data_IF_236433224438
#
_entry.id   IF_236433224438
#
_cell.length_a   1.000
_cell.length_b   1.000
_cell.length_c   1.000
_cell.angle_alpha   90.00
_cell.angle_beta   90.00
_cell.angle_gamma   90.00
#
_symmetry.space_group_name_H-M   'P 1'
#
loop_
_entity.id
_entity.type
_entity.pdbx_description
1 polymer ?
#
# COMPACT_ATOMS: atom_id res chain seq x y z
N UNK A 1 12.84 -44.05 54.20
CA UNK A 1 11.87 -43.06 53.90
C UNK A 1 13.17 -42.06 53.61
N UNK A 2 13.85 -42.12 52.55
CA UNK A 2 15.13 -40.92 52.29
C UNK A 2 13.87 -40.05 51.34
N UNK A 3 13.19 -40.14 50.86
CA UNK A 3 12.61 -39.46 49.57
C UNK A 3 11.71 -38.21 50.31
N UNK A 4 11.62 -37.91 51.73
CA UNK A 4 11.18 -36.95 52.51
C UNK A 4 12.47 -35.94 52.67
N UNK A 5 13.78 -36.06 52.90
CA UNK A 5 14.88 -35.35 52.92
C UNK A 5 15.48 -34.88 51.89
N UNK A 6 15.19 -35.31 50.81
CA UNK A 6 15.79 -34.59 49.22
C UNK A 6 14.54 -33.55 48.98
N UNK A 7 13.14 -33.97 49.21
CA UNK A 7 12.26 -33.33 48.94
C UNK A 7 12.28 -31.78 49.54
N UNK A 8 12.68 -31.63 51.33
CA UNK A 8 12.47 -30.51 52.02
C UNK A 8 13.74 -30.01 51.43
N UNK A 9 15.12 -30.27 51.18
CA UNK A 9 16.27 -29.84 50.79
C UNK A 9 15.66 -29.00 49.18
N UNK A 10 15.03 -29.85 48.37
CA UNK A 10 14.51 -28.65 47.08
C UNK A 10 13.59 -27.54 46.88
N UNK A 11 12.48 -28.16 48.39
CA UNK A 11 11.66 -27.07 48.67
C UNK A 11 12.39 -25.84 49.71
N UNK A 12 13.30 -25.49 50.48
CA UNK A 12 14.48 -25.07 51.01
C UNK A 12 14.90 -24.23 49.85
N UNK A 13 15.40 -24.61 49.14
CA UNK A 13 16.16 -24.10 47.68
C UNK A 13 15.07 -23.33 46.94
N UNK A 14 14.24 -23.71 46.54
CA UNK A 14 12.75 -23.17 45.90
C UNK A 14 12.42 -21.73 47.02
N UNK A 15 12.41 -22.07 47.93
CA UNK A 15 11.96 -20.64 48.84
C UNK A 15 12.87 -19.75 48.95
N UNK A 16 14.47 -20.57 49.05
CA UNK A 16 15.52 -19.24 49.23
C UNK A 16 15.35 -18.54 47.59
N UNK A 17 15.25 -19.37 46.82
CA UNK A 17 15.43 -18.55 45.42
C UNK A 17 14.20 -17.18 45.11
N UNK A 18 13.11 -18.09 45.53
CA UNK A 18 11.58 -17.40 45.42
C UNK A 18 11.60 -16.17 46.25
N UNK A 19 12.18 -15.93 47.60
CA UNK A 19 12.79 -15.12 48.85
C UNK A 19 13.63 -13.63 47.90
N UNK A 20 14.88 -14.40 47.08
CA UNK A 20 15.77 -13.54 46.26
C UNK A 20 14.95 -13.07 45.75
N UNK A 21 13.95 -13.85 44.64
CA UNK A 21 13.72 -13.54 42.85
C UNK A 21 12.25 -12.97 42.37
N UNK A 22 11.30 -13.23 43.95
CA UNK A 22 10.30 -13.47 43.82
C UNK A 22 9.72 -11.88 43.48
N UNK A 23 10.19 -10.74 44.01
CA UNK A 23 9.95 -9.20 43.84
C UNK A 23 9.87 -9.15 42.19
N UNK A 24 11.23 -9.50 41.62
CA UNK A 24 11.58 -9.90 39.77
C UNK A 24 10.42 -10.22 39.03
N UNK A 25 10.53 -11.65 40.02
CA UNK A 25 9.57 -12.59 38.72
C UNK A 25 7.94 -11.71 39.01
N UNK A 26 7.26 -10.87 39.98
CA UNK A 26 6.40 -10.41 40.01
C UNK A 26 5.95 -8.89 39.30
N UNK A 27 7.27 -8.48 39.19
CA UNK A 27 7.51 -7.50 38.23
C UNK A 27 7.33 -7.63 37.04
N UNK A 28 8.02 -8.39 36.53
CA UNK A 28 8.02 -9.05 35.00
C UNK A 28 6.60 -9.46 34.81
N UNK A 29 5.69 -10.14 35.73
CA UNK A 29 4.65 -11.17 35.09
C UNK A 29 3.72 -10.06 35.34
N UNK A 30 3.52 -9.14 36.12
CA UNK A 30 2.91 -8.14 36.11
C UNK A 30 2.98 -7.06 35.18
N UNK A 31 4.21 -6.53 34.36
CA UNK A 31 4.98 -6.07 33.07
C UNK A 31 4.05 -6.41 31.85
N UNK A 32 4.34 -8.00 31.63
CA UNK A 32 3.94 -8.89 30.89
C UNK A 32 2.13 -9.11 30.80
N UNK A 33 1.51 -8.74 31.66
CA UNK A 33 -0.13 -8.79 31.29
C UNK A 33 -0.34 -7.59 31.50
N UNK A 34 0.46 -6.05 31.56
CA UNK A 34 -0.29 -5.02 31.06
C UNK A 34 0.43 -4.40 29.55
N UNK A 35 1.29 -5.19 29.04
CA UNK A 35 1.72 -5.45 27.70
C UNK A 35 0.78 -6.12 26.84
N UNK A 36 0.41 -7.56 27.28
CA UNK A 36 -0.55 -7.85 26.75
C UNK A 36 -1.67 -7.75 26.73
N UNK A 37 -2.27 -7.01 27.69
CA UNK A 37 -3.85 -6.15 27.46
C UNK A 37 -3.71 -4.90 27.14
N UNK A 38 -2.70 -4.16 26.88
CA UNK A 38 -2.31 -3.11 26.17
C UNK A 38 -2.94 -3.61 24.56
N UNK A 39 -1.72 -4.61 24.26
CA UNK A 39 -2.04 -5.06 22.89
C UNK A 39 -3.05 -6.04 22.35
N UNK A 40 -3.86 -6.56 23.37
CA UNK A 40 -5.21 -7.16 23.11
C UNK A 40 -6.55 -5.88 22.60
N UNK A 41 -6.57 -4.87 23.65
CA UNK A 41 -7.08 -3.60 23.35
C UNK A 41 -6.79 -3.24 22.65
N UNK A 42 -5.58 -2.81 21.96
CA UNK A 42 -5.69 -1.85 20.98
C UNK A 42 -5.98 -2.70 19.27
N UNK A 43 -5.24 -4.06 19.57
CA UNK A 43 -5.87 -5.22 18.58
C UNK A 43 -7.75 -4.67 17.98
N UNK A 44 -8.40 -5.45 19.46
CA UNK A 44 -9.68 -4.87 19.30
C UNK A 44 -10.10 -3.28 18.76
N UNK A 45 -9.58 -1.82 19.16
CA UNK A 45 -9.89 -1.32 18.21
C UNK A 45 -9.42 -0.68 17.21
N UNK A 46 -8.15 -1.57 17.04
CA UNK A 46 -8.04 -1.59 14.81
C UNK A 46 -8.79 -2.52 14.41
N UNK A 47 -9.33 -3.44 14.53
CA UNK A 47 -10.42 -4.73 14.04
C UNK A 47 -11.52 -3.86 14.38
N UNK A 48 -12.13 -3.28 14.75
CA UNK A 48 -12.94 -2.46 15.09
C UNK A 48 -13.39 -1.42 13.76
N UNK A 49 -12.03 -1.15 13.94
CA UNK A 49 -11.64 0.68 12.95
C UNK A 49 -11.75 -0.14 11.76
N UNK A 50 -11.09 -1.17 11.55
CA UNK A 50 -10.94 -1.83 10.19
C UNK A 50 -12.16 -2.40 9.64
N UNK A 51 -13.25 -3.03 10.25
CA UNK A 51 -15.12 -3.38 10.24
C UNK A 51 -15.19 -2.18 9.72
N UNK A 52 -15.63 -1.25 10.28
CA UNK A 52 -16.02 0.28 10.06
C UNK A 52 -15.58 0.73 8.54
N UNK A 53 -14.05 1.01 8.44
CA UNK A 53 -13.71 1.42 7.13
C UNK A 53 -13.86 0.51 5.74
N UNK A 54 -14.40 -0.75 6.26
CA UNK A 54 -14.57 -1.88 5.42
C UNK A 54 -15.84 -1.61 4.98
N UNK A 55 -16.84 -1.31 6.07
CA UNK A 55 -18.09 -1.07 5.04
C UNK A 55 -18.28 0.28 4.25
N UNK A 56 -17.73 1.39 4.98
CA UNK A 56 -17.77 2.81 4.44
C UNK A 56 -17.04 2.32 3.23
N UNK A 57 -15.76 1.66 2.81
CA UNK A 57 -15.17 1.58 1.46
C UNK A 57 -16.14 0.60 0.71
N UNK A 58 -16.92 -0.28 0.91
CA UNK A 58 -17.80 -1.14 0.23
C UNK A 58 -19.29 -0.08 -0.34
N UNK A 59 -19.41 0.59 0.64
CA UNK A 59 -20.08 1.79 0.06
C UNK A 59 -19.64 2.69 -1.39
N UNK A 60 -18.90 2.97 -0.86
CA UNK A 60 -18.08 4.03 -1.77
C UNK A 60 -18.13 3.51 -3.50
N UNK A 61 -17.15 2.07 -3.18
CA UNK A 61 -17.04 1.09 -4.48
C UNK A 61 -18.60 0.92 -4.87
N UNK A 62 -19.23 0.83 -4.51
CA UNK A 62 -20.33 0.38 -4.95
C UNK A 62 -21.52 1.44 -5.41
N UNK A 63 -20.74 2.90 -5.83
CA UNK A 63 -20.68 3.60 -6.43
C UNK A 63 -20.49 3.37 -7.44
N UNK A 64 -21.10 3.28 -9.04
CA UNK A 64 -20.88 3.13 -10.64
C UNK A 64 -19.86 4.13 -11.12
N UNK A 65 -18.99 3.83 -11.21
CA UNK A 65 -18.03 4.51 -12.40
C UNK A 65 -17.93 4.45 -13.72
N UNK A 66 -19.21 4.39 -13.72
CA UNK A 66 -19.86 4.31 -15.72
C UNK A 66 -20.59 6.19 -15.51
N UNK A 67 -19.76 6.78 -16.67
CA UNK A 67 -20.70 7.88 -16.94
C UNK A 67 -20.49 9.05 -15.46
N UNK A 68 -19.30 8.77 -15.09
CA UNK A 68 -18.72 9.82 -14.40
C UNK A 68 -18.95 11.18 -14.62
N UNK A 69 -19.59 11.99 -14.08
CA UNK A 69 -19.21 13.55 -14.38
C UNK A 69 -19.03 14.03 -12.72
N UNK A 70 -18.70 15.36 -13.22
CA UNK A 70 -17.84 16.13 -12.07
C UNK A 70 -17.91 16.16 -11.01
N UNK A 71 -19.72 16.22 -10.67
CA UNK A 71 -20.51 16.42 -9.38
C UNK A 71 -19.97 14.89 -8.74
N UNK A 72 -20.30 14.09 -9.52
CA UNK A 72 -20.34 12.46 -8.78
C UNK A 72 -19.19 12.47 -8.90
N UNK A 73 -17.89 12.82 -9.14
CA UNK A 73 -16.44 12.69 -9.03
C UNK A 73 -16.20 13.63 -7.66
N UNK A 74 -16.59 14.76 -7.53
CA UNK A 74 -16.27 15.13 -6.12
C UNK A 74 -17.14 14.70 -4.93
N UNK A 75 -18.46 13.86 -5.38
CA UNK A 75 -18.72 13.00 -4.15
C UNK A 75 -17.97 12.19 -4.04
N UNK A 76 -17.75 11.26 -4.82
CA UNK A 76 -16.44 10.32 -4.79
C UNK A 76 -15.26 10.24 -3.56
N UNK A 77 -14.77 11.44 -4.42
CA UNK A 77 -14.20 12.27 -3.62
C UNK A 77 -13.94 12.46 -2.57
N UNK A 78 -15.18 13.23 -1.99
CA UNK A 78 -14.88 13.56 -0.38
C UNK A 78 -15.92 12.71 0.31
N UNK A 79 -16.67 11.33 -0.13
CA UNK A 79 -16.48 10.18 0.45
C UNK A 79 -15.03 9.07 0.59
N UNK A 80 -14.52 9.30 -0.27
CA UNK A 80 -12.91 8.83 -0.37
C UNK A 80 -12.10 9.58 1.03
N UNK A 81 -11.88 10.62 1.20
CA UNK A 81 -11.39 12.25 1.80
C UNK A 81 -11.68 11.77 3.42
N UNK A 82 -13.24 11.33 3.33
CA UNK A 82 -13.50 10.88 5.34
C UNK A 82 -13.09 9.44 5.60
N UNK A 83 -13.28 8.44 4.14
CA UNK A 83 -11.97 7.08 4.82
C UNK A 83 -10.89 7.04 5.04
N UNK A 84 -10.46 8.54 4.60
CA UNK A 84 -8.56 8.84 4.62
C UNK A 84 -8.08 9.22 5.91
N UNK A 85 -9.34 10.39 6.18
CA UNK A 85 -9.14 11.48 7.62
C UNK A 85 -9.46 10.09 8.99
N UNK A 86 -10.64 9.29 8.74
CA UNK A 86 -11.25 8.89 9.90
C UNK A 86 -10.52 7.50 9.74
N UNK A 87 -9.97 6.55 9.11
CA UNK A 87 -9.41 5.32 9.20
C UNK A 87 -7.90 5.34 8.38
N UNK A 88 -7.10 6.23 8.13
CA UNK A 88 -5.86 6.46 7.35
C UNK A 88 -5.09 5.38 7.87
N UNK A 89 -5.01 4.67 9.37
CA UNK A 89 -4.36 3.72 9.53
C UNK A 89 -4.72 1.88 9.16
N UNK A 90 -6.18 1.79 8.50
CA UNK A 90 -6.50 0.90 7.34
C UNK A 90 -6.22 0.52 6.19
N UNK A 91 -5.81 -0.67 5.53
CA UNK A 91 -6.05 -0.61 4.50
C UNK A 91 -6.66 0.34 3.31
N UNK A 92 -8.08 -0.10 3.96
CA UNK A 92 -9.08 1.10 2.70
C UNK A 92 -9.10 2.37 2.66
N UNK A 93 -8.00 3.19 3.72
CA UNK A 93 -7.80 4.85 3.35
C UNK A 93 -7.76 4.74 2.05
N UNK A 94 -6.08 3.46 1.72
CA UNK A 94 -5.24 3.92 0.72
C UNK A 94 -6.10 3.77 -1.16
N UNK A 95 -6.55 2.53 -0.70
CA UNK A 95 -7.61 2.13 -1.85
C UNK A 95 -8.60 2.93 -1.84
N UNK A 96 -9.22 3.92 -1.20
CA UNK A 96 -10.34 4.68 -1.33
C UNK A 96 -10.11 5.84 -2.29
N UNK A 97 -8.71 6.53 -1.82
CA UNK A 97 -7.78 7.38 -2.52
C UNK A 97 -7.65 6.77 -4.41
N UNK A 98 -7.53 5.82 -4.54
CA UNK A 98 -7.00 5.22 -5.84
C UNK A 98 -8.58 5.07 -6.49
N UNK A 99 -9.75 4.92 -5.79
CA UNK A 99 -10.82 5.11 -6.56
C UNK A 99 -11.32 6.02 -6.63
N UNK A 100 -11.42 7.12 -5.45
CA UNK A 100 -11.63 8.57 -6.35
C UNK A 100 -10.55 9.30 -7.07
N UNK A 101 -9.23 9.01 -7.14
CA UNK A 101 -8.59 9.22 -8.27
C UNK A 101 -9.18 8.90 -9.53
N UNK A 102 -9.22 7.63 -9.98
CA UNK A 102 -10.00 6.94 -10.74
C UNK A 102 -11.18 8.29 -11.40
N UNK A 103 -11.96 8.24 -10.73
CA UNK A 103 -13.41 8.88 -10.39
C UNK A 103 -13.32 10.35 -11.08
N UNK A 104 -12.08 11.17 -10.70
CA UNK A 104 -11.34 12.25 -10.95
C UNK A 104 -11.01 12.48 -12.16
N UNK A 105 -9.91 11.30 -12.41
CA UNK A 105 -9.68 11.26 -13.69
C UNK A 105 -10.73 11.13 -15.10
N UNK A 106 -11.84 10.15 -14.90
CA UNK A 106 -12.89 9.72 -15.64
C UNK A 106 -13.72 10.94 -16.09
N UNK A 107 -13.96 11.97 -14.72
CA UNK A 107 -14.49 13.20 -14.71
C UNK A 107 -13.66 14.43 -15.43
N UNK A 108 -12.51 14.00 -16.29
CA UNK A 108 -11.47 14.30 -16.55
C UNK A 108 -10.63 15.73 -15.26
N UNK A 109 -10.55 15.43 -14.14
CA UNK A 109 -9.70 16.65 -13.20
C UNK A 109 -8.61 16.00 -13.18
N UNK A 110 -7.75 16.08 -13.76
CA UNK A 110 -6.12 15.06 -13.71
C UNK A 110 -6.15 15.67 -12.29
N UNK A 111 -6.00 17.13 -12.42
CA UNK A 111 -5.15 17.87 -10.78
C UNK A 111 -5.44 17.55 -9.52
N UNK A 112 -6.94 17.08 -9.83
CA UNK A 112 -7.64 16.16 -8.62
C UNK A 112 -7.46 14.79 -8.48
N UNK A 113 -7.05 14.13 -9.08
CA UNK A 113 -6.84 13.03 -9.75
C UNK A 113 -5.21 12.90 -8.77
N UNK A 114 -4.86 13.52 -9.19
CA UNK A 114 -3.12 13.53 -9.25
C UNK A 114 -3.15 13.69 -7.44
N UNK A 115 -3.83 14.91 -6.97
CA UNK A 115 -3.96 15.21 -5.20
C UNK A 115 -4.15 13.60 -4.85
N UNK A 116 -5.13 12.95 -5.46
CA UNK A 116 -5.12 11.89 -4.25
C UNK A 116 -4.16 10.60 -4.59
N UNK A 117 -3.68 10.60 -5.73
CA UNK A 117 -2.75 9.71 -5.47
C UNK A 117 -1.84 9.92 -4.91
N UNK A 118 -1.31 10.96 -4.60
CA UNK A 118 -0.09 11.54 -3.81
C UNK A 118 -0.39 11.30 -2.87
N UNK A 119 -1.55 11.88 -2.46
CA UNK A 119 -2.26 10.85 -0.77
C UNK A 119 -1.52 9.70 -0.74
N UNK A 120 -2.29 8.88 -1.84
CA UNK A 120 -1.89 7.19 -1.43
C UNK A 120 -0.48 6.74 -2.01
N UNK A 121 0.00 7.67 -2.57
CA UNK A 121 1.60 7.26 -2.57
C UNK A 121 2.28 7.18 -0.87
N UNK A 122 2.03 8.53 -0.49
CA UNK A 122 2.44 8.72 1.14
C UNK A 122 1.92 8.23 1.82
N UNK A 123 0.44 7.82 2.17
CA UNK A 123 -0.13 7.62 3.14
C UNK A 123 -0.97 6.04 3.32
N UNK A 124 -0.84 5.65 2.11
CA UNK A 124 -1.47 4.26 2.30
C UNK A 124 -0.64 3.14 2.46
N UNK A 125 -1.83 1.96 3.76
CA UNK A 125 -0.56 0.81 4.08
C UNK A 125 0.31 -0.09 3.66
N UNK A 126 -0.57 -0.50 2.03
CA UNK A 126 -0.26 -1.67 1.51
C UNK A 126 0.89 -0.58 0.58
N UNK A 127 2.12 -1.45 0.20
CA UNK A 127 3.08 -1.15 -0.26
C UNK A 127 2.62 -1.16 -1.99
N UNK A 128 1.42 -2.32 -2.31
CA UNK A 128 1.31 -2.20 -3.53
C UNK A 128 0.31 -1.19 -4.26
N UNK A 129 -0.78 -0.78 -3.28
CA UNK A 129 -1.27 0.67 -3.38
C UNK A 129 -0.89 1.61 -3.56
N UNK A 130 0.56 1.92 -2.96
CA UNK A 130 1.84 3.04 -3.43
C UNK A 130 2.28 2.85 -4.57
N UNK A 131 2.58 2.00 -5.02
CA UNK A 131 3.33 1.59 -6.15
C UNK A 131 2.39 1.63 -7.11
N UNK A 132 0.66 1.18 -7.13
CA UNK A 132 -0.44 1.90 -8.46
C UNK A 132 -0.31 2.75 -7.90
N UNK A 133 -0.42 4.00 -7.30
CA UNK A 133 -0.29 5.09 -7.39
C UNK A 133 0.42 6.00 -8.18
N UNK A 134 2.24 5.40 -8.01
CA UNK A 134 3.17 6.10 -8.62
C UNK A 134 3.15 5.72 -9.69
N UNK A 135 2.56 4.47 -10.38
CA UNK A 135 2.28 4.23 -11.79
C UNK A 135 1.20 5.05 -12.52
N UNK A 136 0.27 5.67 -11.79
CA UNK A 136 -0.89 6.34 -12.27
C UNK A 136 -0.44 7.95 -12.22
N UNK A 137 0.26 8.33 -11.39
CA UNK A 137 0.88 9.57 -11.28
C UNK A 137 1.70 9.79 -12.34
N UNK A 138 2.71 8.98 -13.14
CA UNK A 138 3.53 8.91 -13.91
C UNK A 138 3.13 8.65 -15.44
N UNK A 139 1.97 8.10 -15.35
CA UNK A 139 0.89 8.14 -16.33
C UNK A 139 -0.15 9.56 -16.71
N UNK A 140 -0.11 10.39 -15.96
CA UNK A 140 -0.58 11.68 -15.92
C UNK A 140 0.72 12.54 -16.22
N UNK A 141 2.01 12.71 -15.80
CA UNK A 141 2.94 13.18 -15.53
C UNK A 141 3.40 13.49 -17.38
N UNK A 142 3.36 11.81 -17.86
CA UNK A 142 3.33 11.41 -19.08
C UNK A 142 2.75 12.52 -20.20
N UNK A 143 1.66 12.08 -19.97
CA UNK A 143 0.15 13.19 -20.46
C UNK A 143 0.52 14.80 -20.93
N UNK A 144 0.85 15.40 -19.74
CA UNK A 144 1.64 16.49 -19.50
C UNK A 144 2.72 17.13 -20.02
N UNK A 145 3.55 16.05 -20.59
CA UNK A 145 4.98 16.03 -20.73
C UNK A 145 5.93 16.32 -19.96
N UNK A 146 5.57 16.02 -18.28
CA UNK A 146 6.74 16.31 -17.34
C UNK A 146 7.29 14.94 -17.46
N UNK A 147 8.13 14.85 -18.00
CA UNK A 147 9.01 13.38 -18.48
C UNK A 147 9.75 13.43 -17.34
N UNK A 148 10.45 14.13 -16.62
CA UNK A 148 11.38 14.09 -15.88
C UNK A 148 10.89 13.65 -14.26
N UNK A 149 9.84 14.14 -14.22
CA UNK A 149 8.95 13.94 -13.03
C UNK A 149 8.31 12.20 -13.26
N UNK A 150 7.99 12.19 -13.86
CA UNK A 150 7.41 10.75 -14.42
C UNK A 150 8.14 9.84 -14.02
N UNK A 151 9.77 9.76 -14.38
CA UNK A 151 10.94 9.30 -13.88
C UNK A 151 11.10 9.36 -13.00
N UNK A 152 11.15 9.92 -11.82
CA UNK A 152 10.84 10.23 -10.48
C UNK A 152 10.19 9.77 -9.58
N UNK A 153 9.06 9.69 -10.41
CA UNK A 153 7.79 9.20 -9.54
C UNK A 153 7.67 7.71 -9.93
N UNK A 154 8.47 7.06 -10.78
CA UNK A 154 8.53 5.89 -11.00
C UNK A 154 9.72 5.25 -10.27
N UNK A 155 10.97 5.78 -9.30
CA UNK A 155 11.83 5.63 -8.99
C UNK A 155 11.53 4.80 -7.66
N UNK A 156 9.82 5.31 -7.09
CA UNK A 156 9.57 5.22 -5.86
C UNK A 156 9.30 3.66 -5.57
N UNK A 157 8.96 3.10 -7.24
CA UNK A 157 8.86 1.79 -7.43
C UNK A 157 9.84 0.48 -6.73
N UNK A 158 9.87 -0.18 -6.04
CA UNK A 158 10.86 -0.84 -6.06
C UNK A 158 10.15 -2.68 -5.67
N UNK A 159 9.02 -2.68 -5.77
CA UNK A 159 8.60 -3.90 -6.22
C UNK A 159 9.03 -5.11 -7.54
N UNK A 160 9.75 -6.19 -7.69
CA UNK A 160 9.26 -6.53 -8.90
C UNK A 160 8.68 -7.16 -9.46
N UNK A 161 7.38 -7.28 -8.51
CA UNK A 161 6.32 -7.21 -9.53
C UNK A 161 5.58 -6.01 -10.28
N UNK A 162 5.74 -5.21 -10.29
CA UNK A 162 5.85 -3.90 -11.04
C UNK A 162 6.38 -3.57 -11.72
N UNK A 163 7.94 -4.45 -12.05
CA UNK A 163 9.22 -4.35 -13.13
C UNK A 163 8.23 -4.21 -14.42
N UNK A 164 7.55 -5.01 -14.98
CA UNK A 164 6.96 -4.84 -16.31
C UNK A 164 6.06 -3.67 -16.57
N UNK A 165 5.16 -3.25 -15.95
CA UNK A 165 4.56 -1.90 -16.01
C UNK A 165 5.62 -1.05 -15.86
N UNK A 166 6.45 -0.41 -14.83
CA UNK A 166 7.32 0.50 -14.51
C UNK A 166 8.50 0.71 -16.08
N UNK A 167 8.77 -0.60 -16.77
CA UNK A 167 9.58 -0.51 -17.53
C UNK A 167 8.63 -0.27 -18.63
N UNK A 168 7.67 -0.33 -18.74
CA UNK A 168 7.21 0.21 -20.35
C UNK A 168 6.75 1.04 -20.45
N UNK A 169 6.60 2.43 -18.70
CA UNK A 169 6.09 3.58 -18.86
C UNK A 169 7.44 4.50 -19.01
N UNK A 170 8.70 3.64 -18.56
CA UNK A 170 10.11 4.24 -18.99
C UNK A 170 10.38 4.23 -20.28
N UNK A 171 9.89 3.15 -21.38
CA UNK A 171 10.00 3.45 -22.75
C UNK A 171 8.81 4.16 -22.86
N UNK A 172 8.01 4.47 -22.27
CA UNK A 172 6.92 5.75 -23.04
C UNK A 172 8.15 7.03 -22.82
N UNK A 173 8.16 7.45 -21.74
CA UNK A 173 9.05 8.50 -21.59
C UNK A 173 10.34 8.56 -22.39
N UNK A 174 11.08 7.39 -22.66
CA UNK A 174 12.04 7.72 -23.40
C UNK A 174 11.56 7.74 -25.19
N UNK A 175 10.85 7.39 -25.55
CA UNK A 175 9.51 7.56 -26.86
C UNK A 175 9.71 9.00 -26.78
N UNK A 176 9.37 9.73 -25.62
CA UNK A 176 8.37 10.97 -25.61
C UNK A 176 9.70 11.84 -25.49
N UNK A 177 10.94 11.58 -25.08
CA UNK A 177 12.36 12.04 -25.44
C UNK A 177 12.86 11.73 -26.44
N UNK A 178 12.46 11.04 -27.48
CA UNK A 178 13.55 10.81 -28.74
C UNK A 178 14.62 9.86 -28.39
N UNK A 179 14.56 9.37 -27.41
CA UNK A 179 15.71 8.34 -26.98
C UNK A 179 15.12 6.77 -27.10
N UNK A 180 15.21 6.62 -28.30
CA UNK A 180 14.49 5.21 -29.42
C UNK A 180 15.70 4.04 -28.34
N UNK A 181 16.45 3.98 -28.46
CA UNK A 181 17.88 3.12 -27.57
C UNK A 181 17.28 2.50 -26.66
N UNK A 182 17.18 3.73 -26.06
CA UNK A 182 16.79 3.80 -24.37
C UNK A 182 15.62 2.91 -24.33
N UNK A 183 14.69 3.34 -24.90
CA UNK A 183 12.72 2.94 -25.39
C UNK A 183 13.20 1.48 -25.47
N UNK A 184 13.77 1.00 -26.54
CA UNK A 184 14.03 -0.30 -27.02
C UNK A 184 14.19 -1.37 -26.03
N UNK A 185 15.51 -0.77 -24.71
CA UNK A 185 16.05 -1.71 -23.68
C UNK A 185 14.67 -1.46 -22.94
N UNK A 186 13.96 -0.33 -22.39
CA UNK A 186 13.10 -0.61 -21.09
C UNK A 186 11.91 -0.89 -22.01
N UNK A 187 11.47 -1.10 -22.81
CA UNK A 187 10.46 -1.96 -23.72
C UNK A 187 10.64 -3.59 -23.53
N UNK A 188 12.30 -3.61 -23.78
CA UNK A 188 12.55 -5.22 -23.75
C UNK A 188 12.34 -6.12 -22.34
N UNK A 189 12.99 -5.21 -21.52
CA UNK A 189 13.04 -5.62 -19.57
C UNK A 189 11.17 -5.25 -19.51
N UNK A 190 10.38 -4.80 -20.16
CA UNK A 190 8.63 -4.79 -19.77
C UNK A 190 8.72 -6.02 -19.79
N UNK A 191 8.76 -6.48 -21.19
CA UNK A 191 8.37 -7.79 -21.91
C UNK A 191 8.24 -9.06 -20.75
N UNK A 192 9.98 -8.45 -20.74
CA UNK A 192 10.18 -9.71 -19.16
C UNK A 192 9.07 -9.82 -17.78
N UNK A 193 8.77 -8.78 -17.99
CA UNK A 193 8.32 -8.61 -16.30
C UNK A 193 6.63 -8.72 -16.68
N UNK A 194 5.97 -8.68 -17.86
CA UNK A 194 4.58 -8.38 -17.84
C UNK A 194 4.09 -10.39 -18.57
N UNK A 195 2.88 -10.16 -18.41
CA UNK A 195 2.30 -11.29 -18.57
C UNK A 195 1.95 -11.25 -19.91
N UNK A 196 2.53 -12.68 -20.69
CA UNK A 196 2.54 -12.63 -21.65
C UNK A 196 0.99 -12.69 -22.71
N UNK A 197 0.08 -12.77 -21.85
CA UNK A 197 -1.24 -13.25 -22.64
C UNK A 197 -1.76 -11.71 -21.55
N UNK A 198 -1.51 -11.24 -21.13
CA UNK A 198 -1.67 -9.77 -20.94
C UNK A 198 -1.79 -8.49 -21.73
N UNK A 199 -2.85 -7.77 -21.49
CA UNK A 199 -3.03 -6.75 -23.06
C UNK A 199 -1.93 -5.58 -22.89
N UNK A 200 -0.98 -5.27 -22.03
CA UNK A 200 -0.15 -4.49 -22.05
C UNK A 200 0.97 -5.12 -22.09
N UNK A 201 1.14 -6.46 -22.18
CA UNK A 201 2.44 -7.18 -23.15
C UNK A 201 2.37 -6.87 -24.47
N UNK A 202 0.84 -7.20 -25.19
CA UNK A 202 0.71 -7.08 -26.46
C UNK A 202 1.20 -5.34 -27.08
N UNK A 203 0.71 -4.32 -26.05
CA UNK A 203 0.65 -3.30 -26.51
C UNK A 203 2.25 -2.59 -26.25
N UNK A 204 2.71 -3.05 -25.66
CA UNK A 204 4.80 -2.81 -25.04
C UNK A 204 5.42 -3.42 -26.26
N UNK A 205 4.72 -4.96 -26.57
CA UNK A 205 5.38 -5.25 -28.32
C UNK A 205 5.29 -4.39 -29.05
N UNK A 206 3.97 -4.15 -29.16
CA UNK A 206 3.65 -3.27 -30.72
C UNK A 206 4.34 -1.97 -30.88
N UNK A 207 4.33 -1.23 -29.44
CA UNK A 207 5.87 -0.21 -29.11
C UNK A 207 6.77 -0.22 -29.34
N UNK A 208 7.05 -1.37 -29.06
CA UNK A 208 8.78 -1.75 -29.35
C UNK A 208 8.59 -2.24 -31.01
N UNK A 209 8.51 -2.97 -31.63
CA UNK A 209 8.07 -3.35 -32.98
C UNK A 209 8.00 -2.11 -33.94
N UNK A 210 7.40 -0.98 -33.38
CA UNK A 210 7.42 0.01 -34.08
C UNK A 210 8.60 1.03 -34.38
N UNK A 211 9.92 0.58 -33.45
CA UNK A 211 10.96 0.94 -33.51
C UNK A 211 11.71 0.61 -34.62
N UNK A 212 11.85 -0.84 -34.93
CA UNK A 212 12.52 -1.47 -35.90
C UNK A 212 13.42 -2.23 -34.97
#
# INVERSE_FOLDING_TARGET
>A
MAYDLEEQEQLDEFRAWWNKNGKLVTRLVIAAVVVYGGWQGYQSWMNSKATAASTAYQTLVSTSLLDVDSKKAEQISKEAEAIEKDYSMTPYAGRAALFAAHALHEAKQSEAAEKQLRWALAEAKEPAIKHMAAIEIAGLQIERNALDDAKKTLAAIDDKGFDGIKNALLGDIYMANKQEKEAKEAYNKALSGLDPEGKLFYLTQQKLDALG
#
